data_IF_546273197700
#
_entry.id   IF_546273197700
#
_cell.length_a   1.000
_cell.length_b   1.000
_cell.length_c   1.000
_cell.angle_alpha   90.00
_cell.angle_beta   90.00
_cell.angle_gamma   90.00
#
_symmetry.space_group_name_H-M   'P 1'
#
loop_
_entity.id
_entity.type
_entity.pdbx_description
1 polymer ?
#
# COMPACT_ATOMS: atom_id res chain seq x y z
N UNK A 1 9.38 21.65 -15.02
CA UNK A 1 8.77 22.63 -14.83
C UNK A 1 7.34 22.43 -14.13
N UNK A 2 7.55 22.12 -12.32
CA UNK A 2 6.39 21.28 -11.62
C UNK A 2 5.55 22.40 -11.70
N UNK A 3 4.19 21.73 -11.61
CA UNK A 3 3.10 22.89 -11.84
C UNK A 3 2.70 23.49 -10.47
N UNK A 4 2.57 24.88 -10.55
CA UNK A 4 1.86 25.42 -9.13
C UNK A 4 0.84 24.89 -8.47
N UNK A 5 -0.23 24.57 -9.65
CA UNK A 5 -1.39 23.45 -8.53
C UNK A 5 -0.48 21.92 -7.97
N UNK A 6 0.18 21.01 -8.49
CA UNK A 6 0.50 20.41 -7.83
C UNK A 6 1.12 20.61 -6.75
N UNK A 7 2.48 21.41 -6.63
CA UNK A 7 3.22 21.80 -5.76
C UNK A 7 2.50 22.18 -4.55
N UNK A 8 1.10 23.19 -4.20
CA UNK A 8 0.05 23.58 -3.66
C UNK A 8 -0.77 22.06 -3.01
N UNK A 9 -0.45 21.21 -3.68
CA UNK A 9 -1.45 19.75 -3.10
C UNK A 9 -0.48 19.09 -2.27
N UNK A 10 0.94 19.30 -2.49
CA UNK A 10 1.70 18.15 -2.37
C UNK A 10 2.20 18.64 -1.16
N UNK A 11 2.55 20.17 -0.72
CA UNK A 11 3.20 21.09 0.25
C UNK A 11 2.53 20.93 1.76
N UNK A 12 3.58 20.29 3.00
CA UNK A 12 2.53 20.43 4.00
C UNK A 12 3.60 21.53 4.63
N UNK A 13 3.02 22.37 5.18
CA UNK A 13 4.00 23.89 6.11
C UNK A 13 4.19 23.27 7.76
N UNK A 14 3.38 22.44 8.03
CA UNK A 14 3.91 21.85 9.74
C UNK A 14 3.45 20.47 10.02
N UNK A 15 3.98 19.50 9.24
CA UNK A 15 3.96 18.50 9.29
C UNK A 15 4.88 17.93 10.67
N UNK A 16 3.82 16.99 10.85
CA UNK A 16 4.56 15.86 12.13
C UNK A 16 5.60 15.03 11.41
N UNK A 17 6.15 14.34 12.47
CA UNK A 17 7.00 13.13 12.17
C UNK A 17 5.73 11.76 12.43
N UNK A 18 6.04 10.88 11.53
CA UNK A 18 5.12 9.55 11.70
C UNK A 18 5.03 9.23 13.63
N UNK A 19 4.13 8.87 13.88
CA UNK A 19 3.87 8.17 15.06
C UNK A 19 3.43 7.00 15.26
N UNK A 20 4.09 6.21 16.63
CA UNK A 20 3.85 4.36 16.22
C UNK A 20 3.14 4.89 17.55
N UNK A 21 2.09 3.97 17.18
CA UNK A 21 0.97 3.05 18.50
C UNK A 21 1.15 1.71 18.65
N UNK A 22 0.17 0.89 19.32
CA UNK A 22 0.00 -0.15 19.60
C UNK A 22 -1.41 -0.49 19.45
N UNK A 23 -1.83 -1.18 18.88
CA UNK A 23 -3.23 -2.15 18.63
C UNK A 23 -3.40 -3.44 19.51
N UNK A 24 -4.11 -3.52 20.72
CA UNK A 24 -4.11 -5.18 20.58
C UNK A 24 -4.53 -5.85 20.48
N UNK A 25 -3.97 -7.16 19.53
CA UNK A 25 -4.74 -8.44 19.15
C UNK A 25 -5.45 -9.34 20.16
N UNK A 26 -6.69 -8.62 20.73
CA UNK A 26 -7.21 -9.24 21.32
C UNK A 26 -8.01 -11.02 21.43
N UNK A 27 -7.96 -11.05 20.30
CA UNK A 27 -8.28 -12.67 20.12
C UNK A 27 -7.07 -13.70 19.90
N UNK A 28 -5.57 -13.24 20.24
CA UNK A 28 -4.49 -14.13 20.59
C UNK A 28 -4.54 -13.89 21.88
N UNK A 29 -4.15 -15.10 22.86
CA UNK A 29 -3.54 -15.28 24.14
C UNK A 29 -2.66 -14.35 24.00
N UNK A 30 -2.04 -13.76 25.45
CA UNK A 30 -1.12 -12.82 25.65
C UNK A 30 -0.94 -11.50 25.45
N UNK A 31 -1.60 -10.54 25.37
CA UNK A 31 -1.64 -9.18 24.82
C UNK A 31 -0.54 -8.87 24.04
N UNK A 32 -0.96 -9.65 23.10
CA UNK A 32 0.46 -9.00 21.94
C UNK A 32 -0.11 -7.50 21.14
N UNK A 33 0.91 -6.74 21.35
CA UNK A 33 0.21 -5.64 20.53
C UNK A 33 0.73 -5.85 18.49
N UNK A 34 0.00 -4.61 18.10
CA UNK A 34 0.07 -4.61 16.84
C UNK A 34 0.70 -3.66 16.61
N UNK A 35 2.10 -2.97 16.51
CA UNK A 35 2.55 -1.84 16.30
C UNK A 35 1.88 -1.27 14.20
N UNK A 36 1.64 0.55 14.82
CA UNK A 36 1.05 0.60 13.20
C UNK A 36 1.62 2.32 13.79
N UNK A 37 2.08 2.42 12.71
CA UNK A 37 2.80 3.77 12.65
C UNK A 37 2.59 4.97 11.45
N UNK A 38 1.52 5.80 12.04
CA UNK A 38 0.37 6.78 11.25
C UNK A 38 1.57 7.32 10.24
N UNK A 39 1.32 7.94 9.01
CA UNK A 39 1.85 8.96 8.38
C UNK A 39 1.29 9.79 8.36
N UNK A 40 -0.14 9.68 9.01
CA UNK A 40 -1.16 11.66 8.65
C UNK A 40 -0.32 12.24 8.77
N UNK A 41 -0.17 13.98 8.09
CA UNK A 41 0.03 14.82 8.29
C UNK A 41 1.92 15.04 8.12
N UNK A 42 2.51 13.38 7.73
CA UNK A 42 3.99 13.59 7.70
C UNK A 42 4.26 14.32 6.33
N UNK A 43 5.73 14.74 6.04
CA UNK A 43 5.63 15.51 4.65
C UNK A 43 5.92 14.71 3.70
N UNK A 44 5.81 13.18 3.89
CA UNK A 44 5.27 12.64 2.57
C UNK A 44 4.33 12.22 2.54
N UNK A 45 3.09 12.32 3.31
CA UNK A 45 1.66 11.98 3.40
C UNK A 45 0.59 12.39 2.50
N UNK A 46 0.96 13.97 1.88
CA UNK A 46 -0.19 13.98 0.46
C UNK A 46 0.89 13.21 -0.84
N UNK A 47 2.16 12.90 -0.83
CA UNK A 47 3.09 12.46 -1.99
C UNK A 47 2.49 11.11 -2.14
N UNK A 48 2.75 10.36 -1.12
CA UNK A 48 2.29 9.12 -0.94
C UNK A 48 0.57 9.26 -1.70
N UNK A 49 -0.29 9.63 -0.84
CA UNK A 49 -1.97 9.90 -1.26
C UNK A 49 -1.98 10.16 -2.88
N UNK A 50 -0.93 11.24 -3.35
CA UNK A 50 -1.22 11.32 -4.74
C UNK A 50 -0.80 10.33 -5.54
N UNK A 51 0.67 9.59 -5.08
CA UNK A 51 0.90 8.62 -6.12
C UNK A 51 -0.01 7.39 -5.93
N UNK A 52 -0.62 7.15 -5.21
CA UNK A 52 -1.73 6.49 -4.15
C UNK A 52 -2.56 6.65 -6.13
N UNK A 53 -3.08 7.29 -5.59
CA UNK A 53 -4.56 7.90 -7.11
C UNK A 53 -3.88 7.42 -8.07
N UNK A 54 -3.16 7.92 -8.65
CA UNK A 54 -2.47 7.78 -9.79
C UNK A 54 -2.41 6.04 -10.36
N UNK A 55 -2.08 5.25 -9.41
CA UNK A 55 -1.79 3.80 -9.44
C UNK A 55 -3.04 3.32 -9.08
N UNK A 56 -3.83 3.59 -8.75
CA UNK A 56 -5.08 3.29 -8.46
C UNK A 56 -5.72 3.36 -9.55
N UNK A 57 -5.89 4.44 -10.27
CA UNK A 57 -6.78 4.71 -11.24
C UNK A 57 -6.07 3.73 -12.41
N UNK A 58 -5.19 3.59 -12.36
CA UNK A 58 -4.25 2.81 -13.87
C UNK A 58 -3.96 1.56 -13.36
N UNK A 59 -4.91 0.52 -12.15
CA UNK A 59 -4.80 -0.57 -12.00
C UNK A 59 -6.40 -1.15 -12.13
N UNK A 60 -7.18 -0.18 -11.60
CA UNK A 60 -8.65 -0.40 -11.24
C UNK A 60 -9.15 -1.37 -12.77
N UNK A 61 -8.86 -0.78 -13.61
CA UNK A 61 -9.46 -0.90 -15.07
C UNK A 61 -8.79 -2.77 -15.48
N UNK A 62 -7.94 -3.50 -14.82
CA UNK A 62 -8.13 -4.64 -14.94
C UNK A 62 -8.90 -5.26 -13.92
N UNK A 63 -9.95 -6.09 -14.36
CA UNK A 63 -10.76 -7.14 -13.89
C UNK A 63 -9.25 -8.35 -12.81
N UNK A 64 -9.14 -8.24 -12.06
CA UNK A 64 -7.81 -8.97 -11.61
C UNK A 64 -9.04 -10.54 -11.28
N UNK A 65 -8.76 -11.44 -11.54
CA UNK A 65 -9.12 -12.73 -12.21
C UNK A 65 -9.48 -13.17 -10.95
N UNK A 66 -8.59 -13.13 -9.92
CA UNK A 66 -8.70 -13.65 -8.41
C UNK A 66 -9.33 -12.85 -7.54
N UNK A 67 -9.63 -11.74 -7.69
CA UNK A 67 -10.10 -10.66 -6.80
C UNK A 67 -11.30 -11.27 -6.22
N UNK A 68 -11.85 -11.13 -5.05
CA UNK A 68 -13.10 -11.39 -4.57
C UNK A 68 -13.35 -10.32 -3.53
N UNK A 69 -14.99 -9.62 -3.32
CA UNK A 69 -14.66 -7.98 -3.07
C UNK A 69 -15.33 -9.00 -1.28
N UNK A 70 -15.62 -10.00 -1.05
CA UNK A 70 -16.30 -10.42 0.11
C UNK A 70 -16.28 -11.95 0.45
N UNK A 71 -16.89 -12.38 1.03
CA UNK A 71 -17.31 -13.64 1.63
C UNK A 71 -18.35 -14.02 0.83
N UNK A 72 -18.97 -13.31 0.85
CA UNK A 72 -20.47 -13.59 0.15
C UNK A 72 -20.47 -13.95 -1.62
N UNK A 73 -19.93 -13.20 -1.98
CA UNK A 73 -19.21 -13.02 -3.50
C UNK A 73 -18.19 -14.58 -3.81
N UNK A 74 -17.49 -15.07 -2.72
CA UNK A 74 -16.40 -16.35 -3.14
C UNK A 74 -17.59 -17.60 -2.53
N UNK A 75 -18.79 -17.46 -1.91
CA UNK A 75 -19.61 -18.42 -1.96
C UNK A 75 -20.44 -18.56 -2.84
N UNK A 76 -20.70 -17.35 -3.67
CA UNK A 76 -21.43 -17.19 -4.99
C UNK A 76 -20.29 -17.96 -6.05
N UNK A 77 -19.30 -17.30 -6.15
CA UNK A 77 -18.39 -17.84 -7.03
C UNK A 77 -18.08 -19.93 -7.51
N UNK A 78 -17.96 -19.87 -5.94
CA UNK A 78 -17.83 -21.47 -5.41
C UNK A 78 -18.92 -22.53 -5.65
N UNK A 79 -20.12 -21.75 -5.21
CA UNK A 79 -21.43 -22.70 -4.99
C UNK A 79 -22.04 -23.25 -6.57
N UNK A 80 -21.99 -24.47 -6.37
CA UNK A 80 -22.69 -25.58 -7.53
C UNK A 80 -21.56 -25.37 -8.55
N UNK A 81 -19.85 -25.71 -8.23
CA UNK A 81 -18.45 -25.53 -8.69
C UNK A 81 -18.38 -27.45 -8.38
N UNK A 82 -18.25 -28.29 -9.58
CA UNK A 82 -18.23 -29.69 -9.16
C UNK A 82 -16.77 -29.91 -8.87
N UNK A 83 -16.95 -30.40 -7.50
CA UNK A 83 -15.44 -30.86 -6.72
C UNK A 83 -15.32 -32.57 -6.92
N UNK A 84 -14.46 -33.02 -6.82
CA UNK A 84 -13.87 -34.64 -7.09
C UNK A 84 -13.68 -34.75 -5.97
N UNK A 85 -13.36 -35.95 -5.24
CA UNK A 85 -13.14 -36.09 -3.97
C UNK A 85 -11.59 -36.71 -3.54
N UNK A 86 -10.52 -35.81 -4.59
CA UNK A 86 -9.17 -36.02 -4.87
C UNK A 86 -8.35 -34.35 -4.65
N UNK A 87 -9.95 -33.65 -4.91
CA UNK A 87 -9.86 -32.42 -4.65
C UNK A 87 -9.64 -31.60 -2.70
N UNK A 88 -8.64 -30.79 -2.68
CA UNK A 88 -8.57 -30.28 -1.21
C UNK A 88 -8.69 -28.47 -1.34
N UNK A 89 -9.88 -28.15 -0.58
CA UNK A 89 -9.32 -26.44 -0.61
C UNK A 89 -8.84 -26.12 0.22
N UNK A 90 -7.81 -25.46 0.05
CA UNK A 90 -6.58 -24.82 0.93
C UNK A 90 -6.62 -22.98 0.72
N UNK A 91 -5.88 -22.94 2.39
CA UNK A 91 -5.99 -21.39 2.49
C UNK A 91 -4.71 -21.14 2.53
N UNK A 92 -4.36 -20.05 2.15
CA UNK A 92 -2.99 -18.98 2.43
C UNK A 92 -3.12 -17.92 3.09
N UNK A 93 -2.58 -17.78 3.79
CA UNK A 93 -2.07 -15.97 4.27
C UNK A 93 -0.75 -15.85 4.56
N UNK A 94 -0.66 -14.20 3.79
CA UNK A 94 0.89 -14.01 4.14
C UNK A 94 1.50 -13.18 5.54
N UNK A 95 2.22 -13.93 6.20
CA UNK A 95 2.82 -13.67 7.48
C UNK A 95 3.11 -12.11 7.45
N UNK A 96 2.81 -11.06 8.29
CA UNK A 96 4.12 -9.37 8.45
C UNK A 96 4.05 -9.18 6.57
N UNK A 97 2.97 -9.36 5.74
CA UNK A 97 3.10 -8.60 4.50
C UNK A 97 4.03 -7.70 3.97
N UNK A 98 3.40 -6.89 4.65
CA UNK A 98 4.81 -4.74 4.80
C UNK A 98 5.63 -5.32 5.30
N UNK A 99 6.42 -6.19 6.16
CA UNK A 99 7.73 -6.31 6.83
C UNK A 99 8.13 -7.22 5.45
N UNK A 100 7.87 -7.84 5.05
CA UNK A 100 8.61 -8.92 4.21
C UNK A 100 8.13 -8.57 2.93
N UNK A 101 7.71 -7.48 2.73
CA UNK A 101 7.83 -7.29 0.85
C UNK A 101 8.91 -6.31 0.78
N UNK A 102 10.38 -6.73 -0.27
CA UNK A 102 11.69 -5.92 -0.54
C UNK A 102 10.95 -4.43 -1.07
N UNK A 103 11.55 -3.18 -0.66
CA UNK A 103 11.31 -2.04 -1.56
C UNK A 103 11.11 -2.11 -2.80
N UNK A 104 12.60 -2.96 -3.02
CA UNK A 104 12.95 -2.75 -4.80
C UNK A 104 11.51 -3.53 -5.63
N UNK A 105 11.45 -4.90 -5.13
CA UNK A 105 10.32 -5.53 -5.19
C UNK A 105 8.92 -4.52 -5.35
N UNK A 106 8.58 -4.12 -4.51
CA UNK A 106 7.43 -3.07 -4.85
C UNK A 106 7.51 -1.79 -6.01
N UNK A 107 8.80 -1.59 -6.38
CA UNK A 107 9.29 -0.60 -6.81
C UNK A 107 9.14 -1.05 -8.29
N UNK A 108 9.56 -2.30 -8.52
CA UNK A 108 9.90 -2.74 -9.61
C UNK A 108 8.70 -3.67 -9.94
N UNK A 109 7.74 -3.64 -9.39
CA UNK A 109 6.17 -4.08 -9.47
C UNK A 109 5.00 -3.07 -10.18
N UNK A 110 5.92 -1.77 -9.50
CA UNK A 110 4.93 -0.31 -10.04
C UNK A 110 5.42 -0.39 -11.63
N UNK A 111 6.46 -0.28 -11.50
CA UNK A 111 7.43 0.67 -13.03
C UNK A 111 6.74 -0.31 -13.69
N UNK A 112 7.39 -1.68 -13.81
CA UNK A 112 6.92 -2.84 -14.58
C UNK A 112 5.20 -2.65 -15.39
N UNK A 113 4.70 -1.52 -15.30
CA UNK A 113 3.38 -1.05 -15.16
C UNK A 113 3.06 -0.10 -15.84
N UNK A 114 4.77 0.54 -16.58
CA UNK A 114 4.03 2.25 -16.09
C UNK A 114 3.49 2.14 -17.78
N UNK A 115 3.43 1.37 -18.79
CA UNK A 115 2.16 1.81 -19.98
C UNK A 115 1.07 1.61 -19.80
N UNK A 116 0.59 1.56 -18.61
CA UNK A 116 -0.66 1.68 -17.98
C UNK A 116 -0.80 3.30 -17.06
N UNK A 117 0.68 3.65 -16.33
CA UNK A 117 0.39 4.82 -15.34
C UNK A 117 0.51 5.69 -16.48
N UNK A 118 1.57 5.85 -17.22
CA UNK A 118 1.87 6.77 -18.00
C UNK A 118 0.42 7.81 -19.06
N UNK A 119 -0.70 6.51 -19.11
CA UNK A 119 -1.93 7.08 -19.39
C UNK A 119 -2.78 8.32 -18.56
N UNK A 120 -1.85 7.99 -17.57
CA UNK A 120 -2.83 8.76 -15.78
C UNK A 120 -2.01 9.81 -15.14
N UNK A 121 -0.62 10.10 -15.69
CA UNK A 121 -0.38 10.82 -15.24
C UNK A 121 1.01 11.70 -16.36
N UNK A 122 1.03 13.18 -16.18
CA UNK A 122 1.74 14.02 -16.87
C UNK A 122 3.29 13.88 -16.21
N UNK A 123 3.33 13.09 -15.20
CA UNK A 123 4.83 13.15 -14.16
C UNK A 123 5.69 12.36 -15.33
N UNK A 124 7.23 12.56 -15.09
CA UNK A 124 8.01 11.41 -16.51
C UNK A 124 8.20 10.42 -15.42
N UNK A 125 8.72 9.34 -15.91
CA UNK A 125 8.82 7.95 -15.72
C UNK A 125 9.84 8.05 -14.22
N UNK A 126 11.03 8.87 -14.77
CA UNK A 126 12.75 8.87 -13.48
C UNK A 126 11.54 9.82 -12.71
N UNK A 127 11.09 10.86 -12.67
CA UNK A 127 10.31 11.67 -10.76
C UNK A 127 9.72 10.78 -10.86
N UNK A 128 8.70 9.96 -11.35
CA UNK A 128 7.67 8.88 -10.49
C UNK A 128 8.15 8.22 -9.92
N UNK A 129 9.57 7.26 -10.47
CA UNK A 129 10.45 6.14 -9.73
C UNK A 129 10.99 6.98 -8.79
N UNK A 130 11.69 8.55 -8.57
CA UNK A 130 12.27 8.88 -7.68
C UNK A 130 11.17 8.96 -6.21
N UNK A 131 10.36 9.60 -6.77
CA UNK A 131 8.89 9.97 -5.65
C UNK A 131 8.85 8.70 -5.15
N UNK A 132 7.94 7.34 -5.68
CA UNK A 132 7.98 5.90 -4.81
C UNK A 132 9.49 5.77 -4.29
N UNK A 133 10.47 5.83 -4.48
CA UNK A 133 11.54 5.53 -3.88
C UNK A 133 11.69 6.06 -2.16
N UNK A 134 11.91 7.43 -2.48
CA UNK A 134 11.59 8.19 -1.47
C UNK A 134 10.64 7.84 -0.64
N UNK A 135 9.06 7.54 -1.01
CA UNK A 135 8.23 7.14 0.47
C UNK A 135 8.74 6.22 0.49
N UNK A 136 9.08 5.56 -0.27
CA UNK A 136 9.20 3.71 0.33
C UNK A 136 10.66 3.41 1.46
N UNK A 137 11.50 4.53 1.24
CA UNK A 137 12.44 4.75 2.38
C UNK A 137 12.65 5.38 3.17
N UNK A 138 11.19 6.36 3.38
CA UNK A 138 10.71 7.14 4.60
C UNK A 138 10.21 5.92 5.78
N UNK A 139 11.29 5.69 6.56
CA UNK A 139 10.47 4.29 7.14
C UNK A 139 10.67 5.20 8.42
N UNK A 140 11.15 6.25 9.01
CA UNK A 140 11.20 7.01 10.57
C UNK A 140 10.16 6.83 11.02
N UNK A 141 10.00 7.10 12.28
CA UNK A 141 9.19 7.18 13.32
C UNK A 141 9.32 7.72 14.42
N UNK A 142 8.40 8.46 15.16
CA UNK A 142 8.55 9.21 16.71
C UNK A 142 7.87 7.83 17.59
N UNK A 143 8.27 7.64 18.80
CA UNK A 143 7.43 6.82 19.89
C UNK A 143 7.97 7.21 21.00
N UNK A 144 7.04 7.68 22.09
CA UNK A 144 7.56 8.69 23.33
C UNK A 144 8.64 9.66 23.25
N UNK A 145 8.45 10.20 22.46
CA UNK A 145 9.51 11.38 22.27
C UNK A 145 10.94 10.70 21.75
N UNK A 146 11.09 9.72 21.41
CA UNK A 146 12.10 9.28 20.64
C UNK A 146 12.25 8.77 19.28
N UNK A 147 13.37 8.64 18.33
CA UNK A 147 13.32 8.44 16.56
C UNK A 147 13.76 7.43 16.38
N UNK A 148 13.19 6.50 15.56
CA UNK A 148 13.30 5.00 15.20
C UNK A 148 13.06 4.79 13.47
N UNK A 149 14.02 4.22 13.20
CA UNK A 149 14.26 3.88 11.85
C UNK A 149 13.73 2.18 11.89
#
# INVERSE_FOLDING_TARGET
MINIQYYKKLYISDGDLPRSYGHPKIHKEGILLRMIVSCINSPFYNLAVFLKEIIDKSLNNKKNFGYIKNSFELVKKINGLPMRDEYRMVSFDISSMYSNIPNELALRSVLSRWNLIEKNTSIPFQECKRAISIILNSTFFKFNDEFYE
#
